data_IF_480382463538
#
_entry.id   IF_480382463538
#
_cell.length_a   1.000
_cell.length_b   1.000
_cell.length_c   1.000
_cell.angle_alpha   90.00
_cell.angle_beta   90.00
_cell.angle_gamma   90.00
#
_symmetry.space_group_name_H-M   'P 1'
#
loop_
_entity.id
_entity.type
_entity.pdbx_description
1 polymer ?
#
# COMPACT_ATOMS: atom_id res chain seq x y z
N UNK A 1 42.84 18.00 -8.96
CA UNK A 1 42.53 17.97 -10.47
C UNK A 1 42.88 16.65 -10.97
N UNK A 2 42.03 15.31 -10.96
CA UNK A 2 42.05 14.50 -11.87
C UNK A 2 40.71 13.58 -12.29
N UNK A 3 39.89 14.44 -13.38
CA UNK A 3 39.01 13.45 -13.48
C UNK A 3 39.20 12.37 -13.98
N UNK A 4 38.45 11.37 -13.69
CA UNK A 4 38.48 9.88 -14.09
C UNK A 4 36.89 9.82 -14.44
N UNK A 5 36.72 10.06 -15.86
CA UNK A 5 35.32 9.96 -16.21
C UNK A 5 35.28 8.21 -16.75
N UNK A 6 34.98 7.35 -15.22
CA UNK A 6 34.61 5.92 -15.55
C UNK A 6 32.97 6.35 -16.28
N UNK A 7 32.67 6.05 -17.22
CA UNK A 7 31.47 5.66 -18.05
C UNK A 7 30.75 4.87 -17.36
N UNK A 8 29.38 5.51 -16.55
CA UNK A 8 28.57 4.83 -16.12
C UNK A 8 27.46 4.53 -16.85
N UNK A 9 27.60 3.16 -17.26
CA UNK A 9 27.08 2.01 -18.53
C UNK A 9 25.43 2.11 -17.67
N UNK A 10 24.57 3.34 -18.16
CA UNK A 10 23.35 3.12 -18.17
C UNK A 10 22.71 1.72 -17.84
N UNK A 11 22.16 0.95 -17.01
CA UNK A 11 21.33 -0.12 -17.20
C UNK A 11 20.24 -0.48 -17.80
N UNK A 12 19.34 -1.30 -18.40
CA UNK A 12 18.85 -0.94 -19.16
C UNK A 12 17.32 -0.93 -18.04
N UNK A 13 16.57 0.21 -18.13
CA UNK A 13 15.39 0.16 -17.53
C UNK A 13 14.53 -1.21 -17.23
N UNK A 14 14.69 -1.53 -15.93
CA UNK A 14 13.88 -2.89 -15.44
C UNK A 14 12.62 -2.60 -16.05
N UNK A 15 12.15 -2.92 -16.98
CA UNK A 15 10.54 -2.94 -17.51
C UNK A 15 10.08 -4.45 -16.78
N UNK A 16 9.39 -3.74 -15.89
CA UNK A 16 8.53 -4.51 -15.16
C UNK A 16 7.79 -5.43 -15.81
N UNK A 17 7.61 -6.75 -16.04
CA UNK A 17 6.78 -7.40 -16.48
C UNK A 17 5.04 -7.61 -16.87
N UNK A 18 4.59 -6.61 -15.34
CA UNK A 18 3.72 -6.25 -15.39
C UNK A 18 3.14 -4.84 -16.27
N UNK A 19 2.66 -5.23 -17.41
CA UNK A 19 1.85 -4.94 -18.61
C UNK A 19 0.34 -4.09 -17.84
N UNK A 20 0.68 -2.74 -17.63
CA UNK A 20 0.10 -1.83 -17.20
C UNK A 20 -1.40 -2.25 -17.10
N UNK A 21 -1.62 -2.25 -15.64
CA UNK A 21 -3.38 -2.72 -15.20
C UNK A 21 -3.84 -1.92 -14.16
N UNK A 22 -2.76 -2.24 -12.78
CA UNK A 22 -2.98 -2.02 -11.33
C UNK A 22 -2.04 -0.91 -11.09
N UNK A 23 -1.43 0.29 -11.50
CA UNK A 23 -0.43 1.15 -10.34
C UNK A 23 -1.75 1.95 -10.03
N UNK A 24 -1.37 1.54 -8.76
CA UNK A 24 -2.20 2.06 -7.55
C UNK A 24 -1.23 2.96 -6.94
N UNK A 25 -0.95 4.30 -6.87
CA UNK A 25 -0.70 4.96 -5.99
C UNK A 25 -0.62 4.97 -4.26
N UNK A 26 -0.07 5.27 -3.42
CA UNK A 26 -0.38 5.62 -1.96
C UNK A 26 -1.45 6.27 -1.72
N UNK A 27 -1.12 7.77 -2.36
CA UNK A 27 -2.02 9.02 -2.68
C UNK A 27 -3.90 7.88 -2.62
N UNK A 28 -3.97 7.16 -3.81
CA UNK A 28 -5.22 7.08 -4.76
C UNK A 28 -6.17 5.99 -3.16
N UNK A 29 -4.82 5.29 -2.35
CA UNK A 29 -4.96 4.43 -1.68
C UNK A 29 -5.93 5.41 0.14
N UNK A 30 -4.98 6.15 0.67
CA UNK A 30 -5.17 6.94 1.51
C UNK A 30 -6.44 7.68 1.20
N UNK A 31 -6.41 8.40 -0.03
CA UNK A 31 -8.27 8.91 -0.53
C UNK A 31 -9.20 8.14 -0.13
N UNK A 32 -8.93 6.68 -0.78
CA UNK A 32 -10.12 5.34 -0.51
C UNK A 32 -10.33 5.23 1.16
N UNK A 33 -9.07 5.44 2.11
CA UNK A 33 -9.30 4.82 3.13
C UNK A 33 -9.88 6.00 3.88
N UNK A 34 -9.86 7.78 4.12
CA UNK A 34 -10.11 8.59 4.53
C UNK A 34 -11.86 8.81 4.40
N UNK A 35 -12.35 9.53 4.88
CA UNK A 35 -13.51 10.29 5.00
C UNK A 35 -13.86 11.38 4.04
N UNK A 36 -14.71 11.77 3.61
CA UNK A 36 -14.94 12.84 2.78
C UNK A 36 -14.13 14.60 3.63
N UNK A 37 -13.73 14.68 4.88
CA UNK A 37 -12.88 15.58 5.94
C UNK A 37 -11.52 15.45 5.63
N UNK A 38 -10.77 14.14 5.33
CA UNK A 38 -9.87 13.33 4.55
C UNK A 38 -9.20 13.00 6.06
N UNK A 39 -9.86 12.31 7.14
CA UNK A 39 -9.37 11.81 8.56
C UNK A 39 -9.55 10.32 8.28
N UNK A 40 -8.91 9.45 9.29
CA UNK A 40 -8.85 8.29 9.39
C UNK A 40 -9.88 8.00 10.27
N UNK A 41 -10.37 6.74 10.41
CA UNK A 41 -11.59 6.58 11.27
C UNK A 41 -11.02 5.15 12.20
N UNK A 42 -11.48 5.43 13.63
CA UNK A 42 -10.94 4.20 14.43
C UNK A 42 -11.93 2.91 14.13
N UNK A 43 -11.31 1.79 14.34
CA UNK A 43 -12.53 0.48 14.45
C UNK A 43 -13.28 0.68 15.61
N UNK A 44 -14.74 0.97 15.48
CA UNK A 44 -15.98 1.10 16.40
C UNK A 44 -16.46 -0.32 16.99
N UNK A 45 -16.13 -1.67 16.56
CA UNK A 45 -16.13 -2.85 17.02
C UNK A 45 -14.92 -3.68 17.26
N UNK A 46 -15.19 -4.31 17.72
CA UNK A 46 -13.51 -5.47 18.38
C UNK A 46 -13.49 -6.31 16.97
N UNK A 47 -14.29 -6.85 15.87
CA UNK A 47 -14.30 -7.53 15.07
C UNK A 47 -15.42 -7.45 14.24
N UNK A 48 -14.87 -7.51 12.56
CA UNK A 48 -16.11 -7.19 11.46
C UNK A 48 -15.81 -8.38 10.89
N UNK A 49 -16.85 -9.03 9.93
CA UNK A 49 -17.00 -9.99 8.98
C UNK A 49 -16.91 -9.97 7.88
N UNK A 50 -15.75 -9.33 7.07
CA UNK A 50 -15.18 -8.87 5.91
C UNK A 50 -15.42 -8.96 4.47
N UNK A 51 -15.88 -10.73 4.57
CA UNK A 51 -16.00 -11.80 3.58
C UNK A 51 -16.44 -13.13 4.15
N UNK A 52 -17.27 -14.17 3.94
CA UNK A 52 -18.07 -15.13 4.36
C UNK A 52 -16.49 -15.94 4.92
N UNK A 53 -16.63 -15.74 6.23
CA UNK A 53 -15.95 -16.66 7.00
C UNK A 53 -14.48 -15.77 7.37
N UNK A 54 -14.55 -14.46 6.80
CA UNK A 54 -13.12 -13.92 7.00
C UNK A 54 -13.31 -12.72 8.41
N UNK A 55 -13.10 -13.11 9.36
CA UNK A 55 -13.11 -12.14 10.62
C UNK A 55 -12.04 -11.43 10.22
N UNK A 56 -11.79 -9.62 10.94
CA UNK A 56 -10.77 -8.90 11.26
C UNK A 56 -11.02 -7.67 12.70
N UNK A 57 -10.14 -8.23 13.46
CA UNK A 57 -10.39 -8.11 14.48
C UNK A 57 -8.81 -7.44 15.07
N UNK A 58 -8.74 -6.85 16.38
CA UNK A 58 -8.11 -6.59 17.42
C UNK A 58 -7.60 -7.53 17.94
N UNK A 59 -6.28 -7.60 18.37
CA UNK A 59 -5.93 -9.21 19.83
C UNK A 59 -6.82 -9.03 21.01
N UNK A 60 -7.73 -8.05 21.33
CA UNK A 60 -8.80 -8.04 22.51
C UNK A 60 -10.11 -9.50 21.75
N UNK A 61 -10.04 -9.23 20.42
CA UNK A 61 -11.34 -10.53 19.86
C UNK A 61 -10.86 -11.92 20.47
N UNK A 62 -9.63 -12.10 20.54
CA UNK A 62 -9.27 -13.50 21.16
C UNK A 62 -10.13 -14.49 21.97
N UNK A 63 -10.56 -13.23 22.86
CA UNK A 63 -11.38 -13.77 24.48
C UNK A 63 -12.32 -14.18 24.32
N UNK A 64 -13.52 -14.74 22.84
CA UNK A 64 -14.39 -14.86 22.21
C UNK A 64 -14.66 -16.67 22.18
#
# INVERSE_FOLDING_TARGET
>A
MKDSHRQQEAAPERQDPSGGGFEVSIQQLNDLLTDSSGFYSWPTRHFHEVYPRIYVGNVECTLF
#
